data_IF_096481677976
#
_entry.id   IF_096481677976
#
_cell.length_a   1.000
_cell.length_b   1.000
_cell.length_c   1.000
_cell.angle_alpha   90.00
_cell.angle_beta   90.00
_cell.angle_gamma   90.00
#
_symmetry.space_group_name_H-M   'P 1'
#
loop_
_entity.id
_entity.type
_entity.pdbx_description
1 polymer ?
#
# COMPACT_ATOMS: atom_id res chain seq x y z
N UNK A 1 -2.53 0.27 7.73
CA UNK A 1 -0.26 -0.16 7.21
C UNK A 1 0.22 0.53 8.42
N UNK A 2 -0.54 1.12 9.87
CA UNK A 2 -0.08 1.87 10.61
C UNK A 2 1.06 1.88 11.27
N UNK A 3 0.85 0.89 11.96
CA UNK A 3 2.27 0.12 12.74
C UNK A 3 3.18 0.07 12.19
N UNK A 4 3.65 -0.29 10.75
CA UNK A 4 4.76 -0.13 9.92
C UNK A 4 5.03 1.66 9.52
N UNK A 5 4.07 2.17 9.73
CA UNK A 5 4.87 3.94 9.37
C UNK A 5 5.01 4.23 11.04
N UNK A 6 4.44 3.60 12.02
CA UNK A 6 4.74 4.57 13.10
C UNK A 6 6.11 3.74 13.55
N UNK A 7 6.51 2.38 13.44
CA UNK A 7 7.75 1.56 13.67
C UNK A 7 8.90 2.48 13.20
N UNK A 8 8.79 2.83 11.53
CA UNK A 8 9.87 3.58 11.13
C UNK A 8 9.84 5.39 11.32
N UNK A 9 9.26 5.39 11.83
CA UNK A 9 9.10 6.96 12.43
C UNK A 9 9.66 7.08 13.91
N UNK A 10 9.58 5.59 14.62
CA UNK A 10 10.47 5.35 16.16
C UNK A 10 11.24 5.37 16.07
N UNK A 11 11.67 4.43 14.81
CA UNK A 11 13.21 3.93 14.79
C UNK A 11 14.00 5.00 14.45
N UNK A 12 13.24 5.83 13.60
CA UNK A 12 14.32 7.01 12.95
C UNK A 12 14.22 6.82 11.41
N UNK A 13 14.24 5.49 10.65
CA UNK A 13 14.15 5.39 9.41
C UNK A 13 13.34 4.34 8.75
N UNK A 14 14.00 3.42 7.48
CA UNK A 14 14.39 1.98 7.07
C UNK A 14 15.16 2.09 6.00
N UNK A 15 15.86 1.11 6.25
CA UNK A 15 16.80 0.39 4.87
C UNK A 15 16.41 0.77 3.51
N UNK A 16 17.15 0.54 2.74
CA UNK A 16 16.83 0.31 0.95
C UNK A 16 17.26 -1.21 1.35
N UNK A 17 16.34 -1.64 0.22
CA UNK A 17 16.36 -3.19 -0.17
C UNK A 17 17.50 -3.88 -0.66
N UNK A 18 18.56 -2.76 -0.89
CA UNK A 18 20.41 -3.25 -1.19
C UNK A 18 20.77 -4.25 -0.10
N UNK A 19 20.33 -3.09 0.69
CA UNK A 19 21.28 -3.00 2.63
C UNK A 19 20.44 -4.56 3.31
N UNK A 20 19.39 -4.20 3.15
CA UNK A 20 18.39 -5.36 4.03
C UNK A 20 17.63 -6.13 2.87
N UNK A 21 17.94 -7.39 2.39
CA UNK A 21 17.52 -7.89 1.54
C UNK A 21 15.96 -8.71 2.01
N UNK A 22 14.94 -8.38 1.13
CA UNK A 22 13.86 -9.19 1.19
C UNK A 22 13.96 -10.98 1.10
N UNK A 23 13.64 -11.87 2.15
CA UNK A 23 13.93 -13.22 2.19
C UNK A 23 12.58 -14.39 2.41
N UNK A 24 11.53 -13.43 2.38
CA UNK A 24 10.23 -14.16 2.20
C UNK A 24 9.87 -15.00 3.74
N UNK A 25 10.89 -14.60 4.76
CA UNK A 25 10.39 -15.67 5.67
C UNK A 25 10.72 -14.71 6.88
N UNK A 26 10.40 -14.82 8.11
CA UNK A 26 10.56 -13.95 9.33
C UNK A 26 12.02 -14.19 10.49
N UNK A 27 12.73 -13.32 9.94
CA UNK A 27 14.11 -13.73 10.70
C UNK A 27 14.36 -12.80 11.98
N UNK A 28 15.82 -13.03 12.46
CA UNK A 28 16.16 -12.18 13.31
C UNK A 28 16.38 -10.76 13.17
N UNK A 29 15.99 -9.55 14.00
CA UNK A 29 16.30 -8.55 13.23
C UNK A 29 17.89 -8.39 13.25
N UNK A 30 18.22 -7.88 11.99
CA UNK A 30 20.01 -7.57 12.21
C UNK A 30 19.92 -6.05 12.26
N UNK A 31 20.42 -6.07 13.61
CA UNK A 31 20.65 -4.52 13.92
C UNK A 31 22.04 -3.80 13.67
N UNK A 32 23.04 -4.34 13.20
CA UNK A 32 23.97 -3.06 12.33
C UNK A 32 23.36 -3.16 11.23
N UNK A 33 23.05 -4.08 10.24
CA UNK A 33 22.21 -3.62 9.50
C UNK A 33 20.90 -2.35 9.12
N UNK A 34 20.11 -2.65 10.35
CA UNK A 34 18.82 -1.82 10.75
C UNK A 34 19.21 -0.54 11.44
N UNK A 35 20.69 -0.14 11.37
CA UNK A 35 21.46 1.15 11.57
C UNK A 35 21.64 1.96 10.69
N UNK A 36 21.41 1.31 9.29
CA UNK A 36 21.82 2.42 7.85
C UNK A 36 20.61 2.97 7.56
N UNK A 37 19.67 3.95 7.64
CA UNK A 37 18.42 4.23 7.29
C UNK A 37 18.65 4.87 5.17
N UNK A 38 17.82 4.52 4.92
CA UNK A 38 17.89 5.46 3.10
C UNK A 38 17.03 5.89 3.57
N UNK A 39 15.81 6.00 3.98
CA UNK A 39 14.76 7.26 4.16
C UNK A 39 14.03 7.05 5.75
N UNK A 40 13.29 8.39 5.90
CA UNK A 40 12.50 8.25 6.65
C UNK A 40 11.52 8.87 6.71
N UNK A 41 10.63 9.29 8.05
CA UNK A 41 9.53 9.68 8.13
C UNK A 41 8.56 10.84 9.25
N UNK A 42 8.26 11.82 8.78
CA UNK A 42 8.24 12.42 10.15
C UNK A 42 6.64 12.35 10.39
N UNK A 43 6.09 11.42 9.76
CA UNK A 43 4.69 10.47 10.65
C UNK A 43 3.66 10.22 9.31
N UNK A 44 2.88 10.07 9.98
CA UNK A 44 1.71 9.04 8.14
C UNK A 44 -0.05 9.46 9.19
N UNK A 45 -0.84 9.81 8.41
CA UNK A 45 -2.20 9.91 8.54
C UNK A 45 -3.32 9.42 7.73
N UNK A 46 -4.28 9.03 8.40
CA UNK A 46 -5.33 8.05 7.80
C UNK A 46 -6.08 8.64 6.87
N UNK A 47 -6.31 8.72 5.93
CA UNK A 47 -7.76 8.83 5.17
C UNK A 47 -9.05 8.79 5.58
N UNK A 48 -10.02 9.46 6.06
CA UNK A 48 -11.13 9.28 6.04
C UNK A 48 -11.62 7.76 6.11
N UNK A 49 -12.45 7.03 6.30
CA UNK A 49 -13.10 5.84 6.46
C UNK A 49 -13.73 5.82 5.14
N UNK A 50 -14.09 4.95 4.19
CA UNK A 50 -15.11 4.91 3.15
C UNK A 50 -15.17 6.14 2.65
N UNK A 51 -14.16 7.11 2.33
CA UNK A 51 -14.50 8.25 1.67
C UNK A 51 -13.64 8.06 0.30
N UNK A 52 -13.71 7.27 -0.87
CA UNK A 52 -13.40 7.59 -1.72
C UNK A 52 -12.70 9.17 -2.48
N UNK A 53 -13.41 9.89 -1.90
CA UNK A 53 -13.04 11.60 -2.63
C UNK A 53 -12.16 11.92 -1.72
N UNK A 54 -11.86 11.64 -0.84
CA UNK A 54 -10.45 12.08 0.51
C UNK A 54 -9.73 11.27 -0.11
N UNK A 55 -9.51 9.80 -0.52
CA UNK A 55 -8.60 9.23 -0.81
C UNK A 55 -8.04 9.73 -2.53
N UNK A 56 -9.30 10.04 -3.47
CA UNK A 56 -8.33 10.81 -4.20
C UNK A 56 -7.19 12.04 -4.18
N UNK A 57 -7.85 12.68 -3.66
CA UNK A 57 -7.73 14.24 -3.20
C UNK A 57 -6.16 13.10 -2.35
N UNK A 58 -6.19 12.36 -1.54
CA UNK A 58 -4.44 12.13 -0.43
C UNK A 58 -3.62 11.36 -2.07
N UNK A 59 -4.13 10.62 -2.82
CA UNK A 59 -3.45 10.07 -3.86
C UNK A 59 -3.03 10.50 -5.18
N UNK A 60 -3.96 12.15 -5.77
CA UNK A 60 -3.23 13.08 -6.34
C UNK A 60 -2.10 13.34 -5.37
N UNK A 61 -1.65 13.52 -4.09
CA UNK A 61 -0.42 14.25 -3.65
C UNK A 61 0.67 13.13 -3.97
N UNK A 62 0.27 11.85 -3.32
CA UNK A 62 1.06 10.67 -3.03
C UNK A 62 0.95 9.99 -3.11
N UNK A 63 1.66 8.10 -3.22
CA UNK A 63 1.03 6.87 -3.02
C UNK A 63 0.32 6.79 -1.57
N UNK A 64 -0.98 6.12 -1.38
CA UNK A 64 -1.45 5.79 -0.13
C UNK A 64 -1.77 4.27 -0.03
N UNK A 65 -1.38 3.85 0.95
CA UNK A 65 -1.56 2.56 1.41
C UNK A 65 -2.93 2.11 1.66
N UNK A 66 -3.53 1.10 1.09
CA UNK A 66 -5.23 0.81 1.09
C UNK A 66 -5.03 -0.82 1.66
N UNK A 67 -6.04 -1.17 2.25
CA UNK A 67 -6.40 -2.42 2.85
C UNK A 67 -7.77 -3.03 1.11
N UNK A 68 -7.73 -4.07 0.75
CA UNK A 68 -8.62 -4.61 0.05
C UNK A 68 -9.03 -6.31 0.65
N UNK A 69 -9.76 -6.79 0.21
CA UNK A 69 -10.39 -8.30 -0.09
C UNK A 69 -9.89 -8.77 -1.46
N UNK A 70 -8.92 -9.45 -0.97
CA UNK A 70 -8.35 -10.15 -2.03
C UNK A 70 -8.59 -11.78 -2.59
N UNK A 71 -10.01 -12.19 -1.69
CA UNK A 71 -10.02 -13.51 -1.34
C UNK A 71 -10.96 -13.93 -2.52
N UNK A 72 -11.45 -13.25 -3.43
CA UNK A 72 -12.59 -13.90 -5.30
C UNK A 72 -11.32 -14.47 -6.12
N UNK A 73 -12.36 -15.25 -6.61
CA UNK A 73 -11.54 -16.08 -7.98
C UNK A 73 -11.50 -15.27 -9.20
N UNK A 74 -12.21 -14.19 -8.84
CA UNK A 74 -12.53 -13.25 -9.90
C UNK A 74 -11.41 -12.25 -9.90
N UNK A 75 -10.60 -11.76 -8.90
CA UNK A 75 -9.44 -10.95 -8.73
C UNK A 75 -8.22 -11.57 -8.73
N UNK A 76 -8.42 -12.84 -7.95
CA UNK A 76 -7.17 -13.96 -8.10
C UNK A 76 -6.50 -13.96 -9.59
N UNK A 77 -7.39 -14.24 -10.56
CA UNK A 77 -7.20 -14.62 -12.27
C UNK A 77 -7.64 -13.36 -12.94
N UNK A 78 -7.58 -12.09 -12.30
CA UNK A 78 -7.77 -11.06 -12.92
C UNK A 78 -6.01 -10.50 -13.82
N UNK A 79 -6.42 -10.03 -14.80
CA UNK A 79 -5.28 -9.84 -15.72
C UNK A 79 -5.01 -8.61 -16.91
N UNK A 80 -6.64 -8.16 -17.18
CA UNK A 80 -6.46 -6.75 -17.61
C UNK A 80 -7.70 -6.46 -17.94
N UNK A 81 -8.28 -4.83 -18.09
CA UNK A 81 -9.07 -3.91 -18.03
C UNK A 81 -9.52 -3.10 -16.56
N UNK A 82 -10.79 -2.94 -16.54
CA UNK A 82 -10.87 -2.33 -15.15
C UNK A 82 -11.72 -3.70 -14.53
N UNK A 83 -11.04 -3.75 -12.71
CA UNK A 83 -11.98 -4.81 -12.27
C UNK A 83 -13.13 -4.42 -11.53
N UNK A 84 -14.03 -5.11 -11.99
CA UNK A 84 -15.38 -4.90 -11.83
C UNK A 84 -15.95 -6.32 -11.23
N UNK A 85 -15.55 -6.82 -10.99
CA UNK A 85 -15.74 -8.57 -10.22
C UNK A 85 -16.18 -8.48 -8.96
N UNK A 86 -16.71 -9.49 -8.73
CA UNK A 86 -16.95 -9.80 -7.07
C UNK A 86 -16.14 -9.36 -6.26
N UNK A 87 -16.18 -8.54 -5.16
CA UNK A 87 -15.54 -8.53 -3.91
C UNK A 87 -15.98 -7.95 -2.55
N UNK A 88 -15.91 -8.88 -1.81
CA UNK A 88 -16.18 -8.32 -0.22
C UNK A 88 -15.23 -7.09 0.51
N UNK A 89 -15.54 -7.35 1.64
CA UNK A 89 -15.12 -5.89 2.67
C UNK A 89 -14.40 -6.71 3.94
N UNK A 90 -13.82 -8.31 3.42
CA UNK A 90 -13.51 -8.78 4.14
C UNK A 90 -11.61 -8.54 4.01
N UNK A 91 -11.57 -7.36 4.54
CA UNK A 91 -10.22 -6.84 3.80
C UNK A 91 -8.83 -8.11 4.52
N UNK A 92 -8.41 -8.73 3.27
CA UNK A 92 -7.22 -9.73 3.87
C UNK A 92 -5.45 -9.10 3.35
N UNK A 93 -6.02 -7.94 2.04
CA UNK A 93 -4.32 -7.75 1.12
C UNK A 93 -4.11 -6.35 1.64
N UNK A 94 -2.92 -5.60 1.79
CA UNK A 94 -2.96 -4.59 1.96
C UNK A 94 -1.53 -4.22 -0.01
N UNK A 95 -2.00 -3.35 -0.51
CA UNK A 95 -2.00 -2.38 -1.73
C UNK A 95 -1.42 -1.26 -1.73
N UNK A 96 -1.08 -0.69 -2.12
CA UNK A 96 -0.65 0.42 -2.80
C UNK A 96 -0.84 1.41 -4.19
N UNK A 97 -2.21 2.22 -3.45
CA UNK A 97 -2.96 2.92 -5.02
C UNK A 97 -1.57 3.87 -5.19
N UNK A 98 -1.56 3.86 -6.77
CA UNK A 98 -0.01 4.83 -7.11
C UNK A 98 -1.00 5.81 -8.17
N UNK A 99 -2.51 5.99 -8.20
CA UNK A 99 -2.29 6.60 -9.51
C UNK A 99 -4.31 6.68 -9.03
N UNK A 100 -5.13 6.84 -10.46
CA UNK A 100 -6.59 7.16 -10.68
C UNK A 100 -6.70 7.14 -12.41
N UNK A 101 -7.52 7.05 -12.84
CA UNK A 101 -7.73 7.36 -13.80
C UNK A 101 -9.31 7.35 -14.45
N UNK A 102 -9.55 7.61 -16.02
CA UNK A 102 -11.03 7.11 -16.48
C UNK A 102 -10.76 6.73 -17.38
N UNK A 103 -11.41 5.48 -18.09
CA UNK A 103 -10.82 4.56 -19.31
C UNK A 103 -11.85 5.58 -20.03
N UNK A 104 -11.92 5.72 -21.85
CA UNK A 104 -12.42 6.15 -22.76
C UNK A 104 -13.82 6.06 -22.59
N UNK A 105 -14.25 5.02 -22.59
CA UNK A 105 -16.16 4.66 -21.94
C UNK A 105 -16.27 5.32 -20.86
N UNK A 106 -15.69 6.00 -19.77
CA UNK A 106 -16.01 6.74 -18.72
C UNK A 106 -15.66 5.91 -17.56
N UNK A 107 -15.30 4.78 -17.45
CA UNK A 107 -15.10 4.03 -16.27
C UNK A 107 -14.30 4.57 -15.57
N UNK A 108 -14.56 4.86 -14.22
CA UNK A 108 -13.66 5.19 -13.36
C UNK A 108 -12.37 4.07 -12.66
N UNK A 109 -11.28 4.41 -12.23
CA UNK A 109 -10.29 3.04 -11.61
C UNK A 109 -9.61 3.77 -11.00
N UNK A 110 -8.76 3.17 -9.88
CA UNK A 110 -7.27 3.06 -9.32
C UNK A 110 -6.58 2.40 -9.63
N UNK A 111 -5.04 2.87 -9.56
CA UNK A 111 -4.41 1.89 -9.91
C UNK A 111 -3.51 1.62 -8.71
N UNK A 112 -3.92 0.25 -8.78
CA UNK A 112 -2.99 -0.46 -7.39
C UNK A 112 -1.75 -1.07 -7.80
#
# INVERSE_FOLDING_TARGET
MDTAFQYIQQIGGINSEENYPYRGVQGMCDTEKSASHAASISGYVDVPSNDENALLKAVAMQPVSVAIDASSNDFLFYSTGVFTGECGTDLNHAVTVVGYGTTEDGMKYWLL
#
